data_IF_801334881901
#
_entry.id   IF_801334881901
#
_cell.length_a   1.000
_cell.length_b   1.000
_cell.length_c   1.000
_cell.angle_alpha   90.00
_cell.angle_beta   90.00
_cell.angle_gamma   90.00
#
_symmetry.space_group_name_H-M   'P 1'
#
loop_
_entity.id
_entity.type
_entity.pdbx_description
1 polymer ?
#
# COMPACT_ATOMS: atom_id res chain seq x y z
N UNK A 1 -9.15 -4.33 -10.59
CA UNK A 1 -10.08 -2.80 -9.90
C UNK A 1 -11.26 -2.00 -10.73
N UNK A 2 -12.09 -2.31 -9.95
CA UNK A 2 -13.07 -1.74 -10.64
C UNK A 2 -13.09 0.09 -11.06
N UNK A 3 -13.98 0.66 -11.52
CA UNK A 3 -13.82 2.15 -12.29
C UNK A 3 -14.33 2.89 -10.89
N UNK A 4 -14.82 2.60 -9.83
CA UNK A 4 -14.84 3.64 -8.65
C UNK A 4 -13.97 3.40 -7.53
N UNK A 5 -13.23 2.21 -7.29
CA UNK A 5 -12.50 2.25 -6.84
C UNK A 5 -10.82 2.75 -6.82
N UNK A 6 -10.43 2.50 -8.19
CA UNK A 6 -9.29 3.26 -8.85
C UNK A 6 -9.32 4.33 -7.99
N UNK A 7 -10.25 5.83 -8.18
CA UNK A 7 -9.87 7.04 -8.06
C UNK A 7 -9.98 7.33 -5.82
N UNK A 8 -10.58 6.20 -5.28
CA UNK A 8 -10.26 6.06 -3.85
C UNK A 8 -9.35 5.70 -3.45
N UNK A 9 -8.65 4.53 -3.85
CA UNK A 9 -7.18 4.35 -3.62
C UNK A 9 -6.23 5.19 -3.71
N UNK A 10 -6.30 5.68 -5.11
CA UNK A 10 -5.42 7.23 -5.06
C UNK A 10 -5.51 8.23 -4.35
N UNK A 11 -6.65 8.40 -3.71
CA UNK A 11 -6.83 9.49 -2.86
C UNK A 11 -6.50 9.19 -1.20
N UNK A 12 -6.50 7.88 -1.04
CA UNK A 12 -6.00 7.29 -0.09
C UNK A 12 -4.18 6.90 0.12
N UNK A 13 -4.41 6.32 -0.84
CA UNK A 13 -2.66 6.62 -0.94
C UNK A 13 -2.10 7.91 -0.66
N UNK A 14 -2.44 8.81 -0.93
CA UNK A 14 -1.90 10.31 -0.75
C UNK A 14 -2.15 10.62 0.70
N UNK A 15 -3.28 9.81 1.06
CA UNK A 15 -3.44 10.10 2.26
C UNK A 15 -2.64 9.46 3.70
N UNK A 16 -2.49 8.09 2.99
CA UNK A 16 -1.23 7.13 4.03
C UNK A 16 0.02 7.94 3.44
N UNK A 17 0.64 8.23 2.36
CA UNK A 17 1.88 8.71 2.07
C UNK A 17 2.35 10.35 3.31
N UNK A 18 1.28 10.53 3.32
CA UNK A 18 0.80 11.97 4.05
C UNK A 18 1.18 11.66 5.22
N UNK A 19 0.79 10.88 5.95
CA UNK A 19 0.47 10.14 7.36
C UNK A 19 1.62 9.93 7.83
N UNK A 20 2.38 9.21 7.07
CA UNK A 20 4.27 8.72 7.01
C UNK A 20 4.87 9.55 7.34
N UNK A 21 4.83 10.46 6.48
CA UNK A 21 5.60 11.57 5.97
C UNK A 21 7.16 12.02 6.65
N UNK A 22 7.04 11.67 8.05
CA UNK A 22 8.03 12.28 8.86
C UNK A 22 9.01 10.31 9.55
N UNK A 23 7.91 9.69 9.59
CA UNK A 23 8.35 8.28 9.82
C UNK A 23 8.98 7.47 8.73
N UNK A 24 8.51 7.60 7.56
CA UNK A 24 8.50 6.36 6.34
C UNK A 24 8.80 7.69 5.29
N UNK A 25 10.30 8.53 4.94
CA UNK A 25 9.78 9.48 4.25
C UNK A 25 10.85 8.89 2.43
N UNK A 26 10.06 9.31 1.76
CA UNK A 26 9.76 9.12 0.48
C UNK A 26 10.63 9.75 -0.75
N UNK A 27 11.18 8.95 -1.37
CA UNK A 27 11.71 10.08 -3.09
C UNK A 27 11.03 10.39 -3.18
N UNK A 28 11.28 11.72 -3.86
CA UNK A 28 10.23 12.71 -4.61
C UNK A 28 10.87 13.01 -5.55
N UNK A 29 10.19 13.97 -6.46
CA UNK A 29 10.34 14.85 -7.81
C UNK A 29 11.90 15.02 -8.20
N UNK A 30 12.66 15.02 -7.20
CA UNK A 30 14.40 15.37 -7.58
C UNK A 30 14.92 14.36 -7.75
N UNK A 31 14.25 12.83 -7.36
CA UNK A 31 14.28 11.81 -7.59
C UNK A 31 13.81 10.92 -9.00
N UNK A 32 12.82 11.55 -9.22
CA UNK A 32 12.19 11.22 -10.49
C UNK A 32 10.92 10.64 -9.94
N UNK A 33 10.37 10.57 -8.50
CA UNK A 33 9.16 10.18 -8.41
C UNK A 33 7.92 11.15 -8.02
N UNK A 34 7.42 10.79 -7.85
CA UNK A 34 5.52 11.70 -7.68
C UNK A 34 4.72 11.14 -7.38
N UNK A 35 3.52 12.16 -6.36
CA UNK A 35 2.48 11.69 -5.60
C UNK A 35 1.92 10.95 -6.34
N UNK A 36 1.02 10.06 -5.91
CA UNK A 36 0.16 9.16 -6.94
C UNK A 36 -1.31 9.72 -7.46
N UNK A 37 -1.07 9.08 -9.15
CA UNK A 37 -2.33 10.27 -9.99
C UNK A 37 -3.10 8.83 -10.14
N UNK A 38 -4.28 9.52 -10.93
CA UNK A 38 -4.82 8.32 -11.47
C UNK A 38 -4.10 7.95 -13.07
N UNK A 39 -3.59 8.77 -13.56
CA UNK A 39 -2.74 8.71 -14.67
C UNK A 39 -1.55 7.98 -14.62
N UNK A 40 -0.31 8.59 -13.84
CA UNK A 40 0.48 7.73 -13.32
C UNK A 40 0.67 6.63 -12.28
N UNK A 41 -0.65 6.28 -11.94
CA UNK A 41 -0.66 4.98 -9.91
C UNK A 41 -0.09 5.88 -9.38
N UNK A 42 0.10 4.65 -8.68
CA UNK A 42 1.52 4.72 -7.19
C UNK A 42 2.19 3.71 -7.52
N UNK A 43 3.62 4.96 -7.62
CA UNK A 43 5.25 4.68 -7.85
C UNK A 43 5.97 5.32 -6.69
N UNK A 44 6.42 4.10 -5.80
CA UNK A 44 7.14 5.03 -4.70
C UNK A 44 8.11 4.04 -4.60
N UNK A 45 9.48 4.52 -3.28
CA UNK A 45 10.54 4.25 -2.89
C UNK A 45 10.82 4.68 -1.82
N UNK A 46 11.46 3.89 -1.00
CA UNK A 46 11.35 5.10 0.36
C UNK A 46 12.88 6.07 -0.09
N UNK A 47 13.65 7.11 0.91
CA UNK A 47 14.90 7.72 0.46
C UNK A 47 15.95 6.90 0.92
N UNK A 48 16.25 5.19 1.93
CA UNK A 48 16.40 4.32 2.43
C UNK A 48 16.97 3.81 1.06
N UNK A 49 16.13 3.25 -0.11
CA UNK A 49 16.40 2.70 -1.28
C UNK A 49 16.28 1.39 -1.09
N UNK A 50 15.31 0.06 -1.55
CA UNK A 50 15.34 -1.08 -1.76
C UNK A 50 15.12 -1.58 -3.37
N UNK A 51 12.96 -1.37 -3.42
CA UNK A 51 12.77 -1.81 -4.79
C UNK A 51 11.47 -1.22 -4.69
N UNK A 52 11.24 -0.62 -5.89
CA UNK A 52 10.01 0.18 -6.38
C UNK A 52 8.63 -0.52 -5.73
N UNK A 53 8.12 0.01 -5.22
CA UNK A 53 6.77 -0.08 -5.18
C UNK A 53 5.85 0.53 -6.71
N UNK A 54 5.23 -0.20 -7.42
CA UNK A 54 4.48 -0.09 -8.51
C UNK A 54 3.16 -0.90 -8.26
N UNK A 55 1.86 0.38 -8.09
CA UNK A 55 0.47 -0.11 -8.66
C UNK A 55 -0.10 0.76 -9.84
N UNK A 56 -0.62 0.22 -10.60
CA UNK A 56 -1.35 0.25 -11.51
C UNK A 56 -3.16 0.60 -11.13
N UNK A 57 -3.87 0.82 -12.58
CA UNK A 57 -5.49 0.42 -12.54
C UNK A 57 -5.95 -0.54 -13.16
N UNK A 58 -4.82 -1.03 -14.32
CA UNK A 58 -5.67 -2.09 -15.08
C UNK A 58 -4.18 -2.91 -15.38
N UNK A 59 -3.06 -2.89 -14.67
CA UNK A 59 -2.35 -4.03 -14.79
C UNK A 59 -0.94 -3.90 -13.77
N UNK A 60 -1.02 -5.29 -12.45
CA UNK A 60 0.38 -5.57 -12.36
C UNK A 60 1.10 -6.88 -13.37
N UNK A 61 1.28 -6.25 -13.73
CA UNK A 61 2.45 -7.84 -14.41
C UNK A 61 3.32 -8.42 -13.55
N UNK A 62 2.46 -9.10 -12.53
CA UNK A 62 3.13 -9.44 -11.15
C UNK A 62 2.69 -9.53 -9.82
N UNK A 63 3.17 -10.29 -9.28
CA UNK A 63 2.74 -10.41 -7.39
C UNK A 63 2.63 -8.66 -7.21
N UNK A 64 1.46 -8.47 -6.44
CA UNK A 64 1.07 -7.23 -5.80
C UNK A 64 2.54 -7.13 -4.51
N UNK A 65 2.96 -7.63 -4.61
CA UNK A 65 4.07 -7.37 -3.44
C UNK A 65 5.61 -6.36 -3.76
N UNK A 66 5.62 -6.09 -2.53
CA UNK A 66 7.27 -5.31 -3.01
C UNK A 66 8.60 -5.26 -1.72
N UNK A 67 9.42 -6.09 -1.89
CA UNK A 67 10.22 -6.49 -1.18
C UNK A 67 10.72 -4.75 -0.58
N UNK A 68 10.81 -4.89 0.91
CA UNK A 68 10.85 -3.67 1.05
C UNK A 68 12.45 -3.59 1.99
N UNK A 69 12.99 -4.98 2.34
CA UNK A 69 13.70 -5.09 3.40
C UNK A 69 13.68 -4.84 4.79
N UNK A 70 12.29 -4.58 4.86
CA UNK A 70 11.79 -3.89 6.31
C UNK A 70 12.05 -2.52 6.46
N UNK A 71 12.45 -1.60 5.50
CA UNK A 71 12.56 -0.77 5.55
C UNK A 71 11.84 0.60 5.99
N UNK A 72 11.93 1.51 6.62
CA UNK A 72 11.10 2.71 6.57
C UNK A 72 9.55 2.88 6.02
N UNK A 73 9.68 3.08 4.21
CA UNK A 73 8.63 2.81 3.65
C UNK A 73 7.63 1.41 3.75
N UNK A 74 8.11 0.71 4.18
CA UNK A 74 7.83 -0.71 4.26
C UNK A 74 5.89 -0.55 4.81
N UNK A 75 5.74 0.21 5.95
CA UNK A 75 4.57 0.77 6.38
C UNK A 75 3.67 1.47 5.10
N UNK A 76 4.31 2.31 4.62
CA UNK A 76 3.41 2.72 3.72
C UNK A 76 3.09 1.99 2.40
N UNK A 77 4.21 1.11 1.79
CA UNK A 77 3.30 0.31 1.29
C UNK A 77 2.61 -0.89 2.28
N UNK A 78 3.01 -1.48 2.98
CA UNK A 78 1.39 -2.42 3.46
C UNK A 78 0.10 -1.97 3.40
N UNK A 79 0.15 -0.68 4.36
CA UNK A 79 -1.04 0.51 4.62
C UNK A 79 -1.69 0.69 3.22
N UNK A 80 -0.79 0.71 1.87
CA UNK A 80 -1.99 0.97 0.81
C UNK A 80 -1.97 0.01 -0.15
N UNK A 81 -1.67 -1.47 0.31
CA UNK A 81 -1.34 -2.95 -0.12
C UNK A 81 -2.85 -3.20 0.78
N UNK A 82 -3.14 -3.23 2.28
CA UNK A 82 -4.08 -3.66 2.78
C UNK A 82 -5.26 -2.55 2.38
N UNK A 83 -4.80 -1.56 2.02
CA UNK A 83 -6.19 -0.62 1.73
C UNK A 83 -6.77 -1.23 0.51
N UNK A 84 -5.71 -1.48 -0.32
CA UNK A 84 -6.49 -2.13 -1.72
C UNK A 84 -7.64 -3.22 -1.70
N UNK A 85 -6.78 -4.30 -0.99
CA UNK A 85 -7.51 -5.62 -0.42
C UNK A 85 -8.77 -5.05 0.01
N UNK A 86 -9.03 -4.28 1.15
CA UNK A 86 -10.47 -3.74 1.81
C UNK A 86 -11.27 -3.10 0.86
N UNK A 87 -10.84 -2.50 -0.18
CA UNK A 87 -11.43 -1.36 -1.04
C UNK A 87 -12.00 -2.96 -2.48
N UNK A 88 -10.81 -3.69 -2.96
CA UNK A 88 -11.34 -4.02 -3.80
C UNK A 88 -12.04 -5.71 -3.46
N UNK A 89 -11.93 -6.19 -2.42
CA UNK A 89 -11.85 -7.52 -1.92
C UNK A 89 -11.20 -8.71 -2.92
N UNK A 90 -11.94 -9.86 -3.88
CA UNK A 90 -11.35 -10.76 -4.49
C UNK A 90 -11.31 -9.77 -5.84
N UNK A 91 -10.84 -8.73 -5.94
CA UNK A 91 -10.81 -7.76 -7.39
C UNK A 91 -9.40 -7.47 -6.82
N UNK A 92 -8.92 -7.71 -6.12
CA UNK A 92 -7.10 -7.49 -5.68
C UNK A 92 -6.61 -8.56 -4.94
N UNK A 93 -5.78 -9.18 -5.38
CA UNK A 93 -4.91 -10.23 -4.59
C UNK A 93 -3.74 -9.86 -4.05
N UNK A 94 -3.36 -10.25 -2.51
CA UNK A 94 -2.65 -9.97 -1.90
C UNK A 94 -1.70 -10.55 -1.38
N UNK A 95 -0.30 -10.86 -1.91
CA UNK A 95 0.45 -12.06 -1.33
C UNK A 95 1.85 -11.23 -0.66
N UNK A 96 2.47 -11.93 0.72
CA UNK A 96 3.05 -11.26 1.28
C UNK A 96 4.03 -12.80 1.90
N UNK A 97 5.19 -12.39 1.87
CA UNK A 97 6.08 -13.64 2.53
C UNK A 97 6.14 -12.99 4.33
N UNK A 98 5.82 -12.35 4.48
CA UNK A 98 5.61 -11.40 5.89
C UNK A 98 4.51 -12.18 6.48
N UNK A 99 4.48 -12.41 7.89
CA UNK A 99 3.43 -13.08 9.49
C UNK A 99 1.97 -11.98 9.40
N UNK A 100 1.04 -12.46 9.40
CA UNK A 100 0.07 -11.81 9.57
C UNK A 100 0.09 -11.42 11.16
N UNK A 101 0.52 -12.36 11.89
CA UNK A 101 0.25 -11.97 13.21
C UNK A 101 0.76 -11.65 14.05
N UNK A 102 2.30 -11.21 13.53
CA UNK A 102 3.22 -10.26 13.89
C UNK A 102 3.12 -9.08 12.82
N UNK A 103 3.98 -9.23 12.11
CA UNK A 103 4.64 -8.04 11.21
C UNK A 103 3.47 -7.33 10.56
N UNK A 104 2.22 -7.90 9.76
CA UNK A 104 1.36 -7.03 9.62
C UNK A 104 0.13 -6.52 10.69
N UNK A 105 0.17 -6.70 11.74
CA UNK A 105 -0.78 -6.81 13.24
C UNK A 105 -0.23 -4.42 13.40
N UNK A 106 0.75 -4.60 12.56
CA UNK A 106 1.17 -2.94 12.45
C UNK A 106 0.67 -2.28 11.80
N UNK A 107 0.84 -3.19 10.62
CA UNK A 107 0.00 -2.34 9.71
C UNK A 107 -1.83 -2.28 9.38
N UNK A 108 -2.28 -3.47 10.17
CA UNK A 108 -3.68 -3.49 10.66
C UNK A 108 -3.82 -2.21 12.00
N UNK A 109 -2.95 -1.78 12.52
CA UNK A 109 -2.98 -0.85 13.62
C UNK A 109 -2.78 0.48 13.15
N UNK A 110 -1.97 0.58 11.98
CA UNK A 110 -1.85 1.97 11.73
C UNK A 110 -3.23 2.25 10.40
N UNK A 111 -3.98 1.02 9.71
CA UNK A 111 -4.99 1.10 8.87
C UNK A 111 -5.94 1.64 9.75
N UNK A 112 -6.48 0.72 11.09
CA UNK A 112 -7.35 1.39 11.75
C UNK A 112 -7.88 3.32 13.09
N UNK A 113 -6.41 3.66 12.48
CA UNK A 113 -6.43 5.24 13.18
C UNK A 113 -7.32 5.66 11.83
N UNK A 114 -6.27 5.18 10.58
CA UNK A 114 -6.72 6.08 9.56
C UNK A 114 -7.92 6.11 8.96
N UNK A 115 -9.02 5.16 9.53
CA UNK A 115 -10.31 4.07 9.13
C UNK A 115 -11.17 3.99 10.05
N UNK A 116 -10.76 4.48 11.50
CA UNK A 116 -11.69 4.41 12.62
C UNK A 116 -13.04 3.56 12.87
N UNK A 117 -14.03 3.97 11.49
CA UNK A 117 -15.51 4.02 11.20
C UNK A 117 -15.51 2.91 10.07
N UNK A 118 -14.18 2.47 9.67
CA UNK A 118 -14.53 1.19 8.99
C UNK A 118 -14.81 -0.06 9.38
N UNK A 119 -15.10 -1.55 8.61
CA UNK A 119 -14.89 -2.55 9.06
C UNK A 119 -13.75 -2.70 9.00
N UNK A 120 -13.03 -3.70 10.04
CA UNK A 120 -12.03 -3.91 10.12
C UNK A 120 -11.68 -5.34 10.11
N UNK A 121 -10.57 -5.86 9.16
CA UNK A 121 -10.15 -7.63 9.02
C UNK A 121 -10.07 -7.64 10.68
N UNK A 122 -11.14 -9.51 10.43
CA UNK A 122 -10.78 -10.42 11.23
C UNK A 122 -10.39 -11.28 11.25
N UNK A 123 -9.25 -11.26 10.30
CA UNK A 123 -8.38 -12.69 10.17
C UNK A 123 -7.26 -12.47 8.80
N UNK A 124 -7.03 -13.25 8.67
CA UNK A 124 -5.43 -12.84 7.39
C UNK A 124 -6.40 -12.78 6.35
N UNK A 125 -5.94 -11.66 5.59
CA UNK A 125 -6.53 -10.95 3.75
C UNK A 125 -5.56 -11.45 2.77
N UNK A 126 -4.61 -12.44 3.12
CA UNK A 126 -3.86 -12.87 2.18
C UNK A 126 -4.82 -13.60 1.47
N UNK A 127 -4.14 -13.74 0.33
CA UNK A 127 -4.73 -14.70 -1.18
C UNK A 127 -4.04 -15.78 -0.82
N UNK A 128 -4.30 -17.16 -0.96
CA UNK A 128 -3.43 -18.36 -1.19
C UNK A 128 -2.59 -18.37 -2.55
N UNK A 129 -1.70 -18.46 -1.71
CA UNK A 129 -0.13 -18.73 -3.01
C UNK A 129 -0.62 -20.18 -4.20
#
# INVERSE_FOLDING_TARGET
MGSKIWPQLISDANLIIKTFEKSAPLLDETDGYHLPTIEHGIFINGQDEHEDFKLTQYKSYGFNFCKTARKEYDAVVATILMRAKLLAGDGFSLFSDGDWDDEWQRTLEDYVKLWPNEEKPTGNIFDPE
#
